data_IF_496470650887
#
_entry.id   IF_496470650887
#
_cell.length_a   1.000
_cell.length_b   1.000
_cell.length_c   1.000
_cell.angle_alpha   90.00
_cell.angle_beta   90.00
_cell.angle_gamma   90.00
#
_symmetry.space_group_name_H-M   'P 1'
#
loop_
_entity.id
_entity.type
_entity.pdbx_description
1 polymer ?
#
# COMPACT_ATOMS: atom_id res chain seq x y z
N UNK A 1 -7.77 1.24 11.59
CA UNK A 1 -6.53 0.87 11.76
C UNK A 1 -5.42 1.25 11.06
N UNK A 2 -4.68 2.18 11.16
CA UNK A 2 -3.56 2.20 10.82
C UNK A 2 -1.79 1.13 10.79
N UNK A 3 -1.15 0.73 10.35
CA UNK A 3 -0.27 0.24 10.83
C UNK A 3 0.74 -0.30 9.23
N UNK A 4 1.89 -0.20 9.79
CA UNK A 4 3.24 -0.08 9.27
C UNK A 4 3.82 -1.08 9.00
N UNK A 5 4.26 -2.36 7.55
CA UNK A 5 4.85 -3.32 7.76
C UNK A 5 6.29 -2.63 6.92
N UNK A 6 7.48 -3.14 7.57
CA UNK A 6 8.45 -3.06 6.65
C UNK A 6 9.05 -4.47 5.93
N UNK A 7 8.99 -4.44 4.78
CA UNK A 7 8.84 -5.51 3.79
C UNK A 7 10.31 -5.99 3.74
N UNK A 8 11.50 -5.51 4.18
CA UNK A 8 12.84 -5.98 4.51
C UNK A 8 12.78 -6.62 5.78
N UNK A 9 11.43 -6.24 6.78
CA UNK A 9 12.04 -7.42 8.34
C UNK A 9 10.96 -8.08 8.32
N UNK A 10 9.70 -8.02 7.63
CA UNK A 10 8.29 -9.06 7.52
C UNK A 10 8.42 -9.67 5.76
N UNK A 11 9.12 -10.85 5.85
CA UNK A 11 8.79 -11.97 4.97
C UNK A 11 7.37 -12.12 4.13
N UNK A 12 6.54 -11.97 5.37
CA UNK A 12 4.94 -12.19 4.62
C UNK A 12 4.56 -11.02 3.50
N UNK A 13 4.59 -9.96 4.30
CA UNK A 13 4.44 -8.60 3.78
C UNK A 13 4.86 -8.69 2.55
N UNK A 14 6.63 -9.16 2.04
CA UNK A 14 7.30 -8.90 0.90
C UNK A 14 6.42 -10.07 -0.21
N UNK A 15 6.04 -11.21 0.43
CA UNK A 15 5.28 -12.51 -0.31
C UNK A 15 3.79 -11.79 -0.84
N UNK A 16 3.21 -11.17 -0.09
CA UNK A 16 2.23 -10.48 -0.44
C UNK A 16 1.98 -9.50 -1.20
N UNK A 17 3.22 -8.73 -1.93
CA UNK A 17 3.43 -7.87 -2.76
C UNK A 17 3.88 -8.44 -3.75
N UNK A 18 4.79 -9.40 -3.81
CA UNK A 18 5.52 -10.31 -4.84
C UNK A 18 4.28 -10.99 -5.67
N UNK A 19 3.23 -11.57 -5.07
CA UNK A 19 2.11 -11.89 -5.07
C UNK A 19 1.05 -11.37 -6.25
N UNK A 20 1.37 -10.04 -6.33
CA UNK A 20 0.11 -9.39 -7.20
C UNK A 20 1.26 -8.27 -7.91
N UNK A 21 2.61 -9.05 -8.40
CA UNK A 21 3.44 -8.41 -9.11
C UNK A 21 3.70 -6.95 -8.68
N UNK A 22 4.28 -6.37 -7.55
CA UNK A 22 4.43 -5.69 -7.02
C UNK A 22 5.93 -5.49 -6.18
N UNK A 23 6.96 -4.85 -6.92
CA UNK A 23 8.50 -4.90 -6.57
C UNK A 23 9.01 -3.74 -6.21
N UNK A 24 8.12 -2.73 -5.67
CA UNK A 24 8.22 -1.49 -5.59
C UNK A 24 7.93 -0.91 -4.01
N UNK A 25 8.20 -0.30 -3.44
CA UNK A 25 7.73 0.24 -2.06
C UNK A 25 8.25 2.11 -2.21
N UNK A 26 6.98 3.23 -1.34
CA UNK A 26 5.68 2.33 -0.78
C UNK A 26 4.97 1.98 -1.20
N UNK A 27 4.16 1.36 -0.62
CA UNK A 27 2.85 0.63 -0.85
C UNK A 27 1.63 0.94 0.02
N UNK A 28 0.68 1.72 -0.25
CA UNK A 28 -0.50 2.01 0.61
C UNK A 28 -1.67 1.04 0.47
N UNK A 29 -2.50 0.35 1.68
CA UNK A 29 -2.97 -0.57 1.41
C UNK A 29 -4.61 -0.07 1.90
N UNK A 30 -5.42 0.29 1.34
CA UNK A 30 -6.86 1.09 2.10
C UNK A 30 -7.95 0.12 1.40
N UNK A 31 -8.56 -0.61 2.02
CA UNK A 31 -9.93 -1.77 1.98
C UNK A 31 -9.67 -2.65 1.14
N UNK A 32 -8.16 -3.12 0.51
CA UNK A 32 -8.14 -3.78 -0.09
C UNK A 32 -7.40 -3.33 -1.49
N UNK A 33 -8.01 -1.91 -1.63
CA UNK A 33 -6.55 -1.49 -2.60
C UNK A 33 -5.14 -0.64 -2.55
N UNK A 34 -4.58 -0.91 -3.17
CA UNK A 34 -3.31 -0.99 -3.31
C UNK A 34 -2.82 0.11 -4.33
N UNK A 35 -1.75 1.33 -3.60
CA UNK A 35 -1.38 2.40 -3.95
C UNK A 35 0.17 1.98 -4.17
N UNK A 36 0.83 2.36 -5.30
CA UNK A 36 2.51 1.84 -5.30
C UNK A 36 2.89 3.49 -5.39
N UNK A 37 3.56 4.08 -4.90
CA UNK A 37 4.04 5.27 -4.86
C UNK A 37 3.17 6.16 -3.77
N UNK A 38 3.51 7.72 -4.15
CA UNK A 38 2.99 8.66 -3.93
C UNK A 38 2.06 8.85 -4.92
N UNK A 39 0.74 8.57 -4.79
CA UNK A 39 -0.28 9.51 -5.87
C UNK A 39 -1.46 10.15 -4.81
N UNK A 40 -1.39 11.31 -4.29
CA UNK A 40 -1.94 12.17 -3.89
C UNK A 40 -3.52 12.27 -3.97
N UNK A 41 -4.01 12.33 -5.19
CA UNK A 41 -5.28 12.60 -5.58
C UNK A 41 -6.26 10.78 -5.62
N UNK A 42 -5.25 9.96 -5.72
CA UNK A 42 -6.00 8.61 -5.67
C UNK A 42 -6.04 8.19 -3.88
N UNK A 43 -4.81 8.69 -3.28
CA UNK A 43 -5.16 8.44 -2.15
C UNK A 43 -6.20 9.53 -1.02
N UNK A 44 -6.18 10.43 -1.54
CA UNK A 44 -7.63 11.16 -1.26
C UNK A 44 -8.37 10.62 -1.14
N UNK A 45 -8.98 10.59 -2.57
CA UNK A 45 -10.15 9.97 -2.72
C UNK A 45 -10.70 8.27 -1.92
N UNK A 46 -9.23 7.28 -1.90
CA UNK A 46 -9.29 5.87 -0.92
C UNK A 46 -9.75 6.16 0.38
N UNK A 47 -8.95 7.56 1.06
CA UNK A 47 -9.69 8.18 2.27
C UNK A 47 -10.67 8.70 2.61
N UNK A 48 -11.65 8.93 1.71
CA UNK A 48 -12.76 10.09 1.68
C UNK A 48 -11.89 11.13 2.25
N UNK A 49 -10.92 11.76 1.84
CA UNK A 49 -10.87 13.41 2.40
C UNK A 49 -10.35 14.52 1.01
N UNK A 50 -11.20 13.90 -0.62
CA UNK A 50 -11.65 14.46 -1.31
C UNK A 50 -12.70 15.29 -1.34
N UNK A 51 -12.80 16.67 -1.38
CA UNK A 51 -13.85 17.93 -1.51
C UNK A 51 -15.32 16.69 -2.23
#
# INVERSE_FOLDING_TARGET
MFGVRDVMGDAEAAEFLESRDIYATPVLSVDGALVVGFQKDRIDRLLGLGD
#
